data_IF_463988123238
#
_entry.id   IF_463988123238
#
_cell.length_a   1.000
_cell.length_b   1.000
_cell.length_c   1.000
_cell.angle_alpha   90.00
_cell.angle_beta   90.00
_cell.angle_gamma   90.00
#
_symmetry.space_group_name_H-M   'P 1'
#
loop_
_entity.id
_entity.type
_entity.pdbx_description
1 polymer ?
#
# COMPACT_ATOMS: atom_id res chain seq x y z
N UNK A 1 -8.51 -11.99 -1.48
CA UNK A 1 -7.44 -11.66 -1.76
C UNK A 1 -7.00 -10.95 -0.43
N UNK A 2 -5.61 -11.19 0.45
CA UNK A 2 -5.60 -10.47 1.28
C UNK A 2 -3.92 -9.52 1.51
N UNK A 3 -3.99 -8.25 1.55
CA UNK A 3 -3.17 -7.60 1.89
C UNK A 3 -2.25 -6.41 3.11
N UNK A 4 -1.95 -6.70 3.20
CA UNK A 4 -0.79 -6.15 4.09
C UNK A 4 0.04 -4.68 4.12
N UNK A 5 -0.66 -4.00 4.64
CA UNK A 5 -0.21 -2.88 4.58
C UNK A 5 0.69 -2.26 5.91
N UNK A 6 1.72 -1.57 5.68
CA UNK A 6 3.10 -1.56 6.83
C UNK A 6 3.26 0.16 6.68
N UNK A 7 3.50 0.76 7.42
CA UNK A 7 4.21 2.18 7.77
C UNK A 7 5.17 1.61 8.56
N UNK A 8 6.36 2.08 7.78
CA UNK A 8 7.58 1.86 8.31
C UNK A 8 8.42 3.78 8.46
N UNK A 9 9.05 3.42 10.17
CA UNK A 9 9.56 5.28 9.94
C UNK A 9 10.83 4.50 10.99
N UNK A 10 12.08 5.20 10.43
CA UNK A 10 13.79 5.22 11.00
C UNK A 10 13.73 3.57 11.27
N UNK A 11 13.39 2.62 10.46
CA UNK A 11 14.07 1.21 10.27
C UNK A 11 12.78 0.42 11.50
N UNK A 12 11.72 1.41 12.46
CA UNK A 12 10.81 0.64 13.12
C UNK A 12 9.63 1.00 12.48
N UNK A 13 8.83 -0.55 12.31
CA UNK A 13 7.31 -0.81 11.59
C UNK A 13 6.39 0.09 13.21
N UNK A 14 5.46 1.19 12.44
CA UNK A 14 4.85 2.08 13.52
C UNK A 14 3.14 1.72 13.65
N UNK A 15 2.53 0.95 12.41
CA UNK A 15 1.71 0.66 12.03
C UNK A 15 1.88 -0.35 11.16
N UNK A 16 0.58 -1.19 11.07
CA UNK A 16 0.56 -2.30 10.01
C UNK A 16 -1.22 -2.78 10.16
N UNK A 17 -2.16 -2.66 8.74
CA UNK A 17 -3.01 -3.02 9.06
C UNK A 17 -3.20 -4.29 7.80
N UNK A 18 -4.02 -5.16 8.01
CA UNK A 18 -4.23 -6.20 6.80
C UNK A 18 -6.00 -6.11 6.09
N UNK A 19 -6.17 -5.68 5.16
CA UNK A 19 -7.58 -5.81 4.21
C UNK A 19 -7.38 -7.19 3.62
N UNK A 20 -8.73 -7.02 4.09
CA UNK A 20 -9.27 -8.65 2.74
C UNK A 20 -10.04 -8.18 2.16
N UNK A 21 -10.18 -8.39 0.83
CA UNK A 21 -11.39 -8.48 -0.19
C UNK A 21 -11.42 -9.65 -1.13
N UNK A 22 -12.41 -10.04 -0.67
CA UNK A 22 -13.32 -10.96 -0.98
C UNK A 22 -14.37 -10.49 -2.18
N UNK A 23 -14.07 -9.48 -2.82
CA UNK A 23 -15.04 -9.33 -4.23
C UNK A 23 -14.54 -10.15 -5.46
N UNK A 24 -15.20 -10.06 -6.42
CA UNK A 24 -15.47 -10.64 -7.70
C UNK A 24 -15.24 -9.36 -8.53
N UNK A 25 -13.56 -8.90 -8.33
CA UNK A 25 -13.16 -7.75 -9.10
C UNK A 25 -11.70 -8.00 -9.85
N UNK A 26 -11.12 -7.17 -10.27
CA UNK A 26 -9.77 -7.69 -10.98
C UNK A 26 -8.79 -7.48 -9.86
N UNK A 27 -7.24 -7.92 -10.05
CA UNK A 27 -6.01 -7.71 -8.99
C UNK A 27 -5.93 -6.61 -8.80
N UNK A 28 -6.03 -5.60 -9.92
CA UNK A 28 -5.34 -4.34 -9.87
C UNK A 28 -6.67 -3.82 -8.61
N UNK A 29 -7.92 -3.76 -9.20
CA UNK A 29 -9.06 -3.33 -7.90
C UNK A 29 -9.20 -3.40 -7.15
N UNK A 30 -8.71 -4.67 -6.41
CA UNK A 30 -8.59 -4.95 -5.20
C UNK A 30 -7.05 -4.41 -4.39
N UNK A 31 -6.52 -4.14 -5.12
CA UNK A 31 -5.41 -3.35 -4.60
C UNK A 31 -5.51 -2.23 -4.10
N UNK A 32 -6.50 -1.66 -5.54
CA UNK A 32 -6.64 -0.26 -5.37
C UNK A 32 -7.68 -0.09 -3.92
N UNK A 33 -8.54 -0.68 -3.91
CA UNK A 33 -9.64 -0.85 -2.94
C UNK A 33 -8.54 -0.83 -1.39
N UNK A 34 -7.99 -1.96 -1.30
CA UNK A 34 -7.35 -1.94 -0.12
C UNK A 34 -6.24 -1.19 0.16
N UNK A 35 -5.70 -0.46 -0.49
CA UNK A 35 -4.59 0.69 -0.43
C UNK A 35 -5.47 2.10 0.02
N UNK A 36 -6.99 2.60 -0.77
CA UNK A 36 -7.35 3.54 -0.09
C UNK A 36 -7.97 2.88 1.21
N UNK A 37 -8.31 1.64 1.21
CA UNK A 37 -9.10 1.55 3.02
C UNK A 37 -7.89 1.52 3.78
N UNK A 38 -6.70 1.46 3.43
CA UNK A 38 -5.54 1.77 4.50
C UNK A 38 -5.22 3.12 4.72
N UNK A 39 -5.32 4.01 3.77
CA UNK A 39 -4.68 5.11 3.84
C UNK A 39 -6.36 5.64 4.63
N UNK A 40 -7.08 5.65 4.28
CA UNK A 40 -8.51 6.23 5.11
C UNK A 40 -8.23 5.74 6.35
N UNK A 41 -8.16 4.56 6.84
CA UNK A 41 -7.86 4.74 8.31
C UNK A 41 -6.44 4.78 8.79
N UNK A 42 -5.66 5.10 8.33
CA UNK A 42 -4.51 6.13 8.98
C UNK A 42 -4.54 7.40 8.48
N UNK A 43 -5.86 8.46 8.19
CA UNK A 43 -5.90 9.81 7.47
C UNK A 43 -4.77 9.95 6.94
N UNK A 44 -4.30 9.20 6.00
CA UNK A 44 -3.56 9.43 5.08
C UNK A 44 -4.40 9.87 3.25
N UNK A 45 -3.69 10.54 2.42
CA UNK A 45 -3.71 10.32 1.19
C UNK A 45 -3.54 9.22 0.77
N UNK A 46 -4.06 8.92 -0.51
CA UNK A 46 -4.12 8.09 -1.36
C UNK A 46 -2.51 8.32 -2.49
N UNK A 47 -1.40 7.50 -2.45
CA UNK A 47 -0.51 7.69 -3.05
C UNK A 47 -0.57 7.45 -4.46
N UNK A 48 0.32 7.92 -5.56
CA UNK A 48 -0.10 8.10 -6.38
C UNK A 48 1.43 6.74 -7.40
N UNK A 49 0.37 5.90 -7.82
CA UNK A 49 1.80 4.75 -8.52
C UNK A 49 2.89 5.01 -9.53
N UNK A 50 4.00 5.08 -8.80
CA UNK A 50 4.82 5.50 -10.06
C UNK A 50 5.39 3.89 -11.14
N UNK A 51 5.87 4.28 -11.82
CA UNK A 51 6.43 3.02 -12.75
C UNK A 51 7.73 2.05 -12.04
N UNK A 52 8.21 2.78 -11.01
CA UNK A 52 8.96 1.82 -10.31
C UNK A 52 8.08 0.94 -9.08
N UNK A 53 6.91 1.58 -8.96
CA UNK A 53 5.61 0.37 -7.86
C UNK A 53 5.87 -0.32 -8.89
N UNK A 54 4.73 -0.26 -9.90
CA UNK A 54 4.50 -1.03 -10.69
C UNK A 54 5.44 -2.31 -11.19
N UNK A 55 6.16 -2.03 -11.21
CA UNK A 55 7.30 -2.94 -11.66
C UNK A 55 8.23 -3.41 -10.32
N UNK A 56 7.73 -3.34 -9.32
CA UNK A 56 8.48 -4.20 -8.45
C UNK A 56 7.23 -4.72 -7.77
N UNK A 57 5.97 -4.33 -7.63
CA UNK A 57 4.69 -5.13 -7.62
C UNK A 57 4.77 -6.35 -8.62
N UNK A 58 4.66 -6.42 -10.26
CA UNK A 58 4.93 -7.41 -10.69
C UNK A 58 6.15 -8.30 -10.28
N UNK A 59 6.93 -8.18 -9.75
CA UNK A 59 8.16 -8.94 -9.77
C UNK A 59 8.22 -9.62 -8.31
N UNK A 60 7.83 -8.58 -7.07
CA UNK A 60 7.78 -9.28 -5.88
C UNK A 60 6.41 -9.63 -4.69
N UNK A 61 5.21 -8.84 -5.64
CA UNK A 61 3.62 -8.80 -5.10
C UNK A 61 3.93 -7.96 -4.33
N UNK A 62 4.93 -6.76 -4.05
CA UNK A 62 5.04 -6.00 -2.86
C UNK A 62 5.46 -4.54 -4.05
N UNK A 63 4.83 -3.14 -3.00
CA UNK A 63 5.50 -2.42 -3.45
C UNK A 63 5.55 -1.40 -2.28
N UNK A 64 6.42 0.06 -1.97
CA UNK A 64 6.52 0.91 -1.17
C UNK A 64 6.23 1.88 -2.12
N UNK A 65 5.72 2.78 -0.88
CA UNK A 65 5.18 3.97 -1.49
C UNK A 65 6.60 4.98 -0.14
N UNK A 66 7.11 5.96 -1.22
CA UNK A 66 8.00 7.07 0.02
C UNK A 66 7.02 8.18 -0.22
N UNK A 67 7.65 9.37 -0.03
CA UNK A 67 7.23 10.93 0.11
C UNK A 67 6.78 11.07 -1.40
N UNK A 68 7.79 11.01 -2.11
CA UNK A 68 7.82 11.06 -3.29
C UNK A 68 6.18 10.19 -4.23
N UNK A 69 5.39 9.47 -3.36
CA UNK A 69 4.01 8.90 -3.98
C UNK A 69 3.18 9.57 -3.56
N UNK A 70 3.33 10.71 -1.98
CA UNK A 70 2.37 11.75 -1.95
C UNK A 70 2.45 12.89 -2.03
N UNK A 71 2.30 12.98 -3.28
CA UNK A 71 1.61 14.38 -3.76
C UNK A 71 1.09 15.87 -3.37
N UNK A 72 1.52 16.38 -2.38
CA UNK A 72 0.67 17.33 -1.68
C UNK A 72 0.78 17.29 -0.08
N UNK A 73 1.27 16.14 -0.15
CA UNK A 73 1.17 16.09 1.56
C UNK A 73 2.62 15.31 2.19
N UNK A 74 3.07 16.22 3.61
CA UNK A 74 4.29 15.35 3.66
C UNK A 74 3.64 14.14 4.91
N UNK A 75 4.08 13.36 4.60
CA UNK A 75 4.26 12.23 5.56
C UNK A 75 5.19 11.96 6.40
N UNK A 76 5.09 11.94 7.88
CA UNK A 76 5.57 11.99 8.83
C UNK A 76 6.67 10.32 9.48
N UNK A 77 6.33 9.27 8.20
CA UNK A 77 7.42 8.38 7.66
C UNK A 77 7.89 8.42 6.67
N UNK A 78 9.13 7.12 6.62
CA UNK A 78 9.58 6.80 5.38
C UNK A 78 8.85 6.63 4.38
N UNK A 79 8.02 5.01 4.19
CA UNK A 79 7.32 4.46 3.37
C UNK A 79 6.15 3.72 3.64
N UNK A 80 5.03 3.52 3.27
CA UNK A 80 4.12 2.60 3.32
C UNK A 80 4.42 1.61 2.44
N UNK A 81 4.56 0.07 3.00
CA UNK A 81 4.68 -0.93 2.38
C UNK A 81 3.44 -1.98 2.18
N UNK A 82 3.11 -1.85 0.94
CA UNK A 82 2.00 -3.13 0.40
C UNK A 82 2.46 -4.37 -0.34
N UNK A 83 2.01 -5.45 0.56
CA UNK A 83 2.28 -6.66 0.40
C UNK A 83 0.70 -7.60 0.27
N UNK A 84 0.53 -8.46 -0.86
CA UNK A 84 0.43 -9.41 -0.96
C UNK A 84 0.67 -10.52 0.08
N UNK A 85 -0.98 -11.28 0.81
CA UNK A 85 -0.03 -12.13 1.40
C UNK A 85 -0.73 -13.16 1.07
N UNK A 86 -1.93 -12.96 0.23
CA UNK A 86 -2.90 -14.61 -0.35
C UNK A 86 -3.84 -13.69 -1.27
N UNK A 87 -3.46 -14.26 -2.47
CA UNK A 87 -4.28 -14.35 -3.79
C UNK A 87 -5.06 -15.51 -4.07
N UNK A 88 -6.50 -15.34 -3.98
CA UNK A 88 -7.34 -16.52 -4.39
C UNK A 88 -7.11 -17.24 -5.52
#
# INVERSE_FOLDING_TARGET
MRIWGKIWKDNHMLKNMTVTDDSADTRTHKIFRSLEEICHEWDLSVPVWLDANIREFKQNKKSRFSQDNFVGEEIDFDYLELQILEED
#
